data_IF_540634037521
#
_entry.id   IF_540634037521
#
_cell.length_a   1.000
_cell.length_b   1.000
_cell.length_c   1.000
_cell.angle_alpha   90.00
_cell.angle_beta   90.00
_cell.angle_gamma   90.00
#
_symmetry.space_group_name_H-M   'P 1'
#
loop_
_entity.id
_entity.type
_entity.pdbx_description
1 polymer ?
2 water ?
#
# COMPACT_ATOMS: atom_id res chain seq x y z
N UNK A 25 -28.55 4.88 -7.08
CA UNK A 25 -28.27 6.17 -7.77
C UNK A 25 -26.75 6.46 -7.84
N UNK A 26 -25.85 5.57 -7.36
CA UNK A 26 -24.38 5.85 -7.24
C UNK A 26 -23.75 5.99 -8.62
N UNK A 27 -23.02 7.09 -8.82
CA UNK A 27 -22.25 7.38 -10.05
C UNK A 27 -21.18 6.31 -10.28
N UNK A 28 -20.77 5.55 -9.27
CA UNK A 28 -19.67 4.57 -9.39
C UNK A 28 -20.23 3.15 -9.62
N UNK A 29 -21.55 3.01 -9.82
CA UNK A 29 -22.21 1.68 -9.86
C UNK A 29 -21.72 0.87 -11.08
N UNK A 30 -21.32 1.53 -12.18
CA UNK A 30 -20.88 0.84 -13.42
C UNK A 30 -19.35 0.80 -13.49
N UNK A 31 -18.63 1.22 -12.45
CA UNK A 31 -17.15 1.05 -12.47
C UNK A 31 -16.83 -0.41 -12.78
N UNK A 32 -15.92 -0.66 -13.71
CA UNK A 32 -15.56 -2.04 -14.10
C UNK A 32 -14.06 -2.10 -14.37
N UNK A 33 -13.50 -3.28 -14.17
CA UNK A 33 -12.09 -3.59 -14.41
C UNK A 33 -11.92 -4.27 -15.74
N UNK A 34 -10.75 -4.11 -16.35
CA UNK A 34 -10.37 -4.82 -17.60
C UNK A 34 -8.86 -5.07 -17.59
N UNK A 35 -8.47 -6.33 -17.61
CA UNK A 35 -7.06 -6.75 -17.72
C UNK A 35 -6.53 -6.33 -19.09
N UNK A 36 -5.29 -5.87 -19.17
CA UNK A 36 -4.61 -5.57 -20.46
C UNK A 36 -4.30 -6.90 -21.17
N UNK A 37 -4.03 -6.85 -22.48
CA UNK A 37 -3.58 -7.98 -23.34
C UNK A 37 -2.24 -8.47 -22.80
N UNK A 38 -1.89 -9.72 -23.08
CA UNK A 38 -0.67 -10.38 -22.54
C UNK A 38 0.59 -9.59 -22.92
N UNK A 39 0.63 -8.95 -24.07
CA UNK A 39 1.81 -8.20 -24.55
C UNK A 39 1.99 -6.91 -23.73
N UNK A 40 1.03 -6.54 -22.89
CA UNK A 40 1.17 -5.37 -21.98
C UNK A 40 1.46 -5.84 -20.55
N UNK A 41 1.73 -7.13 -20.34
CA UNK A 41 2.10 -7.70 -19.04
C UNK A 41 3.61 -7.83 -18.95
N UNK A 42 4.09 -8.08 -17.75
CA UNK A 42 5.51 -8.31 -17.39
C UNK A 42 5.65 -9.78 -17.03
N UNK A 43 6.32 -10.56 -17.87
CA UNK A 43 6.21 -12.04 -17.92
C UNK A 43 7.52 -12.69 -17.50
N UNK A 44 7.44 -13.96 -17.11
CA UNK A 44 8.57 -14.86 -16.72
C UNK A 44 9.34 -14.23 -15.55
N UNK A 45 8.62 -13.63 -14.62
CA UNK A 45 9.13 -13.18 -13.29
C UNK A 45 9.15 -14.40 -12.36
N UNK A 46 10.12 -14.49 -11.47
CA UNK A 46 10.14 -15.53 -10.42
C UNK A 46 9.78 -14.86 -9.09
N UNK A 47 8.48 -14.76 -8.83
CA UNK A 47 7.93 -14.06 -7.64
C UNK A 47 8.43 -14.78 -6.38
N UNK A 48 8.78 -14.04 -5.34
CA UNK A 48 9.23 -14.62 -4.05
C UNK A 48 8.29 -15.76 -3.61
N UNK A 49 8.88 -16.76 -2.95
CA UNK A 49 8.20 -18.00 -2.49
C UNK A 49 8.06 -17.98 -0.96
N UNK A 50 8.44 -16.89 -0.31
CA UNK A 50 8.36 -16.80 1.16
C UNK A 50 6.90 -16.90 1.60
N UNK A 51 6.70 -17.35 2.82
CA UNK A 51 5.37 -17.57 3.42
C UNK A 51 4.94 -16.31 4.16
N UNK A 52 5.83 -15.32 4.24
CA UNK A 52 5.47 -13.97 4.78
C UNK A 52 4.29 -13.42 4.00
N UNK A 53 3.34 -12.83 4.70
CA UNK A 53 2.12 -12.22 4.11
C UNK A 53 2.46 -10.82 3.51
N UNK A 54 3.28 -10.77 2.48
CA UNK A 54 3.71 -9.54 1.75
C UNK A 54 2.73 -9.26 0.60
N UNK A 55 2.64 -8.02 0.14
CA UNK A 55 1.92 -7.70 -1.12
C UNK A 55 2.83 -7.96 -2.33
N UNK A 56 4.16 -8.05 -2.14
CA UNK A 56 5.17 -8.50 -3.14
C UNK A 56 5.33 -7.49 -4.29
N UNK A 57 4.55 -6.42 -4.33
CA UNK A 57 4.48 -5.51 -5.52
C UNK A 57 4.24 -4.07 -5.08
N UNK A 58 5.06 -3.14 -5.56
CA UNK A 58 4.89 -1.67 -5.38
C UNK A 58 5.12 -0.98 -6.74
N UNK A 59 4.20 -0.08 -7.10
CA UNK A 59 4.14 0.56 -8.44
C UNK A 59 4.20 2.07 -8.23
N UNK A 60 4.88 2.78 -9.13
CA UNK A 60 4.75 4.25 -9.24
C UNK A 60 4.66 4.59 -10.72
N UNK A 61 4.47 5.89 -11.07
CA UNK A 61 4.26 6.30 -12.46
C UNK A 61 5.43 6.02 -13.44
N UNK A 62 6.57 5.55 -12.93
CA UNK A 62 7.78 5.25 -13.71
C UNK A 62 8.08 3.76 -13.72
N UNK A 63 7.79 3.06 -12.62
CA UNK A 63 8.34 1.70 -12.37
C UNK A 63 7.31 0.76 -11.76
N UNK A 64 7.46 -0.51 -12.07
CA UNK A 64 6.87 -1.62 -11.28
C UNK A 64 8.01 -2.34 -10.53
N UNK A 65 7.88 -2.48 -9.21
CA UNK A 65 8.82 -3.22 -8.32
C UNK A 65 8.16 -4.52 -7.88
N UNK A 66 8.86 -5.65 -8.02
CA UNK A 66 8.34 -7.01 -7.67
C UNK A 66 9.38 -7.74 -6.83
N UNK A 67 8.97 -8.23 -5.65
CA UNK A 67 9.83 -9.08 -4.80
C UNK A 67 9.98 -10.45 -5.47
N UNK A 68 11.22 -10.84 -5.73
CA UNK A 68 11.53 -12.06 -6.52
C UNK A 68 12.31 -13.05 -5.67
N UNK A 69 12.37 -14.30 -6.13
CA UNK A 69 13.26 -15.37 -5.62
C UNK A 69 14.71 -14.96 -5.88
N UNK A 70 15.52 -14.84 -4.83
CA UNK A 70 16.96 -14.51 -4.97
C UNK A 70 17.80 -15.80 -4.78
N UNK A 71 18.72 -16.08 -5.71
CA UNK A 71 19.79 -17.10 -5.57
C UNK A 71 20.27 -17.15 -4.12
N UNK A 72 20.87 -16.04 -3.63
CA UNK A 72 21.20 -15.84 -2.21
C UNK A 72 20.65 -14.52 -1.66
N UNK A 73 20.58 -14.38 -0.34
CA UNK A 73 20.07 -13.17 0.34
C UNK A 73 18.66 -12.80 -0.12
N UNK A 74 18.51 -11.61 -0.71
CA UNK A 74 17.21 -11.05 -1.11
C UNK A 74 17.32 -10.07 -2.26
N UNK A 75 16.27 -9.99 -3.06
CA UNK A 75 16.24 -9.13 -4.25
C UNK A 75 14.81 -8.68 -4.50
N UNK A 76 14.68 -7.56 -5.19
CA UNK A 76 13.46 -7.22 -5.94
C UNK A 76 13.83 -6.71 -7.32
N UNK A 77 12.87 -6.84 -8.23
CA UNK A 77 13.00 -6.44 -9.64
C UNK A 77 12.34 -5.08 -9.81
N UNK A 78 13.01 -4.15 -10.49
CA UNK A 78 12.47 -2.80 -10.83
C UNK A 78 12.44 -2.70 -12.34
N UNK A 79 11.26 -2.56 -12.91
CA UNK A 79 11.06 -2.47 -14.38
C UNK A 79 10.50 -1.11 -14.71
N UNK A 80 11.06 -0.42 -15.74
CA UNK A 80 10.36 0.70 -16.35
C UNK A 80 9.00 0.20 -16.81
N UNK A 81 7.97 1.05 -16.75
CA UNK A 81 6.60 0.66 -17.19
C UNK A 81 6.61 0.18 -18.64
N UNK A 82 7.51 0.68 -19.49
CA UNK A 82 7.52 0.34 -20.94
C UNK A 82 8.12 -1.04 -21.16
N UNK A 83 8.85 -1.59 -20.18
CA UNK A 83 9.56 -2.86 -20.36
C UNK A 83 8.59 -4.03 -20.20
N UNK A 84 7.61 -4.16 -21.09
CA UNK A 84 6.61 -5.27 -21.10
C UNK A 84 7.20 -6.49 -21.83
N UNK A 85 6.53 -7.64 -21.71
CA UNK A 85 6.89 -8.90 -22.37
C UNK A 85 7.73 -9.75 -21.46
N UNK A 86 8.38 -10.77 -22.02
CA UNK A 86 9.22 -11.72 -21.25
C UNK A 86 10.44 -10.97 -20.75
N UNK A 87 10.68 -11.01 -19.44
CA UNK A 87 11.87 -10.40 -18.81
C UNK A 87 13.00 -11.43 -18.87
N UNK A 88 14.11 -11.09 -19.53
CA UNK A 88 15.36 -11.89 -19.56
C UNK A 88 15.71 -12.34 -18.13
N UNK A 89 16.19 -13.58 -17.97
CA UNK A 89 16.56 -14.17 -16.65
C UNK A 89 17.69 -13.36 -16.01
N UNK A 90 18.54 -12.72 -16.82
CA UNK A 90 19.72 -11.96 -16.34
C UNK A 90 19.43 -10.46 -16.27
N UNK A 91 18.18 -10.04 -16.43
CA UNK A 91 17.83 -8.61 -16.24
C UNK A 91 18.35 -8.19 -14.85
N UNK A 92 19.01 -7.03 -14.73
CA UNK A 92 19.53 -6.59 -13.44
C UNK A 92 18.42 -6.43 -12.39
N UNK A 93 18.76 -6.64 -11.12
CA UNK A 93 17.86 -6.60 -9.96
C UNK A 93 18.48 -5.76 -8.86
N UNK A 94 17.69 -5.40 -7.87
CA UNK A 94 18.15 -4.74 -6.62
C UNK A 94 18.39 -5.84 -5.58
N UNK A 95 19.65 -6.20 -5.33
CA UNK A 95 20.03 -7.49 -4.68
C UNK A 95 21.08 -7.31 -3.57
N UNK A 96 21.15 -6.15 -2.92
CA UNK A 96 22.11 -5.88 -1.82
C UNK A 96 21.68 -6.43 -0.48
N UNK A 97 20.41 -6.83 -0.29
CA UNK A 97 19.96 -7.47 0.97
C UNK A 97 20.62 -8.86 1.09
N UNK A 98 20.87 -9.33 2.31
CA UNK A 98 21.49 -10.66 2.59
C UNK A 98 20.44 -11.63 3.16
N UNK A 99 19.16 -11.27 3.12
CA UNK A 99 18.03 -12.14 3.50
C UNK A 99 16.82 -11.81 2.62
N UNK A 100 15.86 -12.72 2.44
CA UNK A 100 14.69 -12.41 1.61
C UNK A 100 14.06 -11.04 1.92
N UNK A 101 13.69 -10.34 0.87
CA UNK A 101 12.98 -9.03 0.94
C UNK A 101 11.53 -9.33 1.24
N UNK A 102 10.93 -8.59 2.15
CA UNK A 102 9.57 -8.81 2.69
C UNK A 102 8.59 -7.68 2.31
N UNK A 103 9.06 -6.45 2.13
CA UNK A 103 8.14 -5.32 1.82
C UNK A 103 8.92 -4.24 1.09
N UNK A 104 8.22 -3.53 0.21
CA UNK A 104 8.79 -2.44 -0.64
C UNK A 104 7.77 -1.31 -0.70
N UNK A 105 8.26 -0.08 -0.75
CA UNK A 105 7.42 1.15 -0.77
C UNK A 105 8.19 2.23 -1.50
N UNK A 106 7.63 2.75 -2.59
CA UNK A 106 8.15 3.91 -3.33
C UNK A 106 7.99 5.15 -2.46
N UNK A 107 8.97 6.02 -2.52
CA UNK A 107 8.93 7.34 -1.88
C UNK A 107 7.84 8.19 -2.53
N UNK A 108 6.86 8.72 -1.77
CA UNK A 108 5.81 9.55 -2.38
C UNK A 108 6.36 10.85 -3.00
N UNK A 109 7.56 11.29 -2.60
CA UNK A 109 8.15 12.60 -3.00
C UNK A 109 9.32 12.41 -3.97
N UNK A 110 9.59 11.18 -4.39
CA UNK A 110 10.71 10.89 -5.29
C UNK A 110 10.47 9.56 -5.99
N UNK A 111 10.13 9.61 -7.28
CA UNK A 111 9.73 8.40 -8.07
C UNK A 111 10.97 7.56 -8.42
N UNK A 112 12.19 8.00 -8.05
CA UNK A 112 13.43 7.19 -8.25
C UNK A 112 13.84 6.51 -6.93
N UNK A 113 13.11 6.72 -5.84
CA UNK A 113 13.55 6.22 -4.50
C UNK A 113 12.56 5.18 -3.96
N UNK A 114 13.08 4.06 -3.51
CA UNK A 114 12.26 2.95 -2.95
C UNK A 114 12.93 2.42 -1.68
N UNK A 115 12.14 2.08 -0.66
CA UNK A 115 12.58 1.44 0.60
C UNK A 115 12.19 -0.04 0.57
N UNK A 116 13.02 -0.87 1.19
CA UNK A 116 12.85 -2.34 1.29
C UNK A 116 13.10 -2.77 2.74
N UNK A 117 12.28 -3.71 3.25
CA UNK A 117 12.51 -4.40 4.52
C UNK A 117 12.80 -5.86 4.27
N UNK A 118 13.68 -6.46 5.06
CA UNK A 118 14.29 -7.79 4.76
C UNK A 118 14.32 -8.65 6.04
N UNK A 119 14.39 -9.96 5.84
CA UNK A 119 14.74 -10.97 6.86
C UNK A 119 16.16 -10.72 7.39
N UNK A 120 16.99 -9.91 6.71
CA UNK A 120 18.33 -9.53 7.25
C UNK A 120 18.16 -8.48 8.36
N UNK A 121 16.93 -8.14 8.77
CA UNK A 121 16.61 -7.20 9.90
C UNK A 121 16.96 -5.75 9.55
N UNK A 122 17.30 -5.44 8.29
CA UNK A 122 17.53 -4.04 7.85
C UNK A 122 16.39 -3.49 7.02
N UNK A 123 16.28 -2.17 7.02
CA UNK A 123 15.59 -1.37 5.98
C UNK A 123 16.66 -0.73 5.15
N UNK A 124 16.57 -0.85 3.82
CA UNK A 124 17.51 -0.18 2.91
C UNK A 124 16.72 0.77 2.01
N UNK A 125 17.29 1.95 1.74
CA UNK A 125 16.72 2.94 0.80
C UNK A 125 17.62 3.01 -0.43
N UNK A 126 17.00 2.96 -1.60
CA UNK A 126 17.66 2.79 -2.89
C UNK A 126 17.36 3.99 -3.80
N UNK A 127 18.38 4.45 -4.51
CA UNK A 127 18.27 5.41 -5.61
C UNK A 127 18.31 4.59 -6.90
N UNK A 128 17.19 4.49 -7.58
CA UNK A 128 17.08 3.86 -8.92
C UNK A 128 17.70 4.84 -9.93
N UNK A 129 18.58 4.39 -10.84
CA UNK A 129 19.10 5.27 -11.89
C UNK A 129 17.95 5.73 -12.79
N UNK A 130 18.12 6.88 -13.43
CA UNK A 130 17.16 7.37 -14.44
C UNK A 130 16.96 6.28 -15.49
N UNK A 131 15.71 5.97 -15.83
CA UNK A 131 15.35 4.99 -16.91
C UNK A 131 15.47 3.56 -16.37
N UNK A 132 15.82 3.36 -15.10
CA UNK A 132 15.94 2.03 -14.47
C UNK A 132 17.36 1.49 -14.48
N UNK A 133 17.52 0.23 -14.11
CA UNK A 133 18.84 -0.40 -13.88
C UNK A 133 19.47 -0.76 -15.23
N UNK A 134 20.78 -0.59 -15.33
CA UNK A 134 21.65 -1.20 -16.38
C UNK A 134 22.42 -2.35 -15.74
N UNK A 135 22.95 -2.10 -14.56
CA UNK A 135 23.72 -3.07 -13.75
C UNK A 135 22.93 -3.38 -12.49
N UNK A 136 23.18 -4.54 -11.92
CA UNK A 136 22.59 -4.94 -10.62
C UNK A 136 22.90 -3.85 -9.60
N UNK A 137 21.93 -3.52 -8.75
CA UNK A 137 22.08 -2.47 -7.73
C UNK A 137 22.31 -3.16 -6.39
N UNK A 138 23.49 -2.97 -5.81
CA UNK A 138 23.98 -3.76 -4.65
C UNK A 138 24.27 -2.83 -3.45
N UNK A 139 24.53 -1.54 -3.67
CA UNK A 139 24.79 -0.55 -2.57
C UNK A 139 23.60 0.39 -2.44
N UNK A 140 22.89 0.39 -1.30
CA UNK A 140 21.81 1.34 -1.06
C UNK A 140 22.38 2.71 -0.72
N UNK A 141 21.55 3.73 -0.78
CA UNK A 141 21.88 5.09 -0.28
C UNK A 141 22.12 5.00 1.23
N UNK A 142 21.33 4.21 1.94
CA UNK A 142 21.45 4.13 3.43
C UNK A 142 20.85 2.80 3.90
N UNK A 143 21.50 2.20 4.90
CA UNK A 143 21.05 1.01 5.67
C UNK A 143 20.57 1.49 7.05
N UNK A 144 19.33 1.18 7.42
CA UNK A 144 18.77 1.47 8.76
C UNK A 144 18.71 0.17 9.56
N UNK A 145 19.40 0.10 10.72
CA UNK A 145 19.69 -1.17 11.45
C UNK A 145 19.08 -1.24 12.86
N UNK A 146 17.90 -0.71 13.10
CA UNK A 146 17.33 -0.66 14.46
C UNK A 146 16.67 -1.97 14.90
N UNK A 147 16.15 -2.78 13.98
CA UNK A 147 15.32 -3.97 14.32
C UNK A 147 16.25 -5.16 14.63
N UNK A 148 15.83 -5.99 15.58
CA UNK A 148 16.53 -7.24 15.99
C UNK A 148 15.92 -8.44 15.27
N UNK A 149 14.82 -8.23 14.54
CA UNK A 149 14.09 -9.29 13.83
C UNK A 149 13.78 -8.84 12.40
N UNK A 150 13.24 -9.76 11.59
CA UNK A 150 12.82 -9.50 10.18
C UNK A 150 11.90 -8.28 10.13
N UNK A 151 12.04 -7.47 9.09
CA UNK A 151 11.25 -6.22 8.93
C UNK A 151 10.28 -6.43 7.77
N UNK A 152 9.01 -6.61 8.12
CA UNK A 152 7.97 -6.96 7.16
C UNK A 152 7.18 -5.76 6.72
N UNK A 153 7.45 -4.59 7.30
CA UNK A 153 6.61 -3.38 7.06
C UNK A 153 7.50 -2.17 6.87
N UNK A 154 7.32 -1.46 5.77
CA UNK A 154 7.90 -0.11 5.53
C UNK A 154 6.76 0.76 5.02
N UNK A 155 6.72 2.01 5.50
CA UNK A 155 5.70 2.99 5.10
C UNK A 155 6.30 4.40 5.14
N UNK A 156 6.53 4.99 3.98
CA UNK A 156 6.96 6.40 3.84
C UNK A 156 5.89 7.31 4.43
N UNK A 157 6.31 8.41 5.03
CA UNK A 157 5.42 9.47 5.55
C UNK A 157 4.76 10.16 4.37
N UNK A 158 3.45 10.49 4.47
CA UNK A 158 2.74 11.12 3.36
C UNK A 158 3.16 12.57 3.02
N UNK A 159 3.67 13.34 3.99
CA UNK A 159 3.84 14.81 3.82
C UNK A 159 5.27 15.25 4.11
N UNK A 160 5.98 14.54 4.97
CA UNK A 160 7.30 14.95 5.49
C UNK A 160 8.40 14.23 4.71
N UNK A 161 9.25 14.99 4.02
CA UNK A 161 10.39 14.48 3.21
C UNK A 161 11.30 13.66 4.12
N UNK A 162 11.61 12.42 3.72
CA UNK A 162 12.68 11.58 4.31
C UNK A 162 12.28 11.01 5.65
N UNK A 163 11.00 11.01 5.96
CA UNK A 163 10.46 10.31 7.14
C UNK A 163 9.89 8.95 6.70
N UNK A 164 10.41 7.88 7.28
CA UNK A 164 10.16 6.47 6.87
C UNK A 164 9.88 5.64 8.11
N UNK A 165 8.75 4.93 8.14
CA UNK A 165 8.38 4.04 9.27
C UNK A 165 8.69 2.59 8.87
N UNK A 166 9.32 1.85 9.78
CA UNK A 166 9.45 0.39 9.69
C UNK A 166 8.78 -0.24 10.91
N UNK A 167 8.28 -1.46 10.73
CA UNK A 167 7.87 -2.33 11.84
C UNK A 167 8.41 -3.73 11.58
N UNK A 168 8.94 -4.34 12.64
CA UNK A 168 9.64 -5.63 12.59
C UNK A 168 8.95 -6.65 13.46
N UNK A 169 9.35 -7.91 13.33
CA UNK A 169 8.84 -9.04 14.14
C UNK A 169 9.41 -9.00 15.56
N UNK A 170 10.24 -7.99 15.87
CA UNK A 170 10.59 -7.59 17.27
C UNK A 170 9.42 -6.81 17.86
N UNK A 171 8.39 -6.50 17.06
CA UNK A 171 7.17 -5.79 17.52
C UNK A 171 7.52 -4.33 17.86
N UNK A 172 8.65 -3.84 17.35
CA UNK A 172 9.05 -2.41 17.43
C UNK A 172 8.60 -1.67 16.16
N UNK A 173 8.14 -0.45 16.32
CA UNK A 173 7.90 0.53 15.24
C UNK A 173 8.99 1.60 15.38
N UNK A 174 9.77 1.80 14.33
CA UNK A 174 10.85 2.81 14.28
C UNK A 174 10.51 3.81 13.19
N UNK A 175 10.62 5.09 13.52
CA UNK A 175 10.44 6.19 12.53
C UNK A 175 11.78 6.89 12.34
N UNK A 176 12.25 6.83 11.11
CA UNK A 176 13.59 7.19 10.66
C UNK A 176 13.59 8.57 10.01
N UNK A 177 14.67 9.31 10.16
CA UNK A 177 15.10 10.37 9.21
C UNK A 177 16.06 9.72 8.21
N UNK A 178 15.63 9.56 6.97
CA UNK A 178 16.40 8.81 5.95
C UNK A 178 17.62 9.63 5.56
N UNK A 179 17.49 10.96 5.60
CA UNK A 179 18.57 11.92 5.32
C UNK A 179 19.76 11.74 6.24
N UNK A 180 19.55 11.47 7.52
CA UNK A 180 20.65 11.34 8.50
C UNK A 180 20.93 9.86 8.85
N UNK A 181 19.98 8.97 8.61
CA UNK A 181 20.16 7.55 8.97
C UNK A 181 19.78 7.27 10.42
N UNK A 182 19.13 8.20 11.12
CA UNK A 182 18.88 8.13 12.58
C UNK A 182 17.44 7.70 12.85
N UNK A 183 17.27 6.71 13.74
CA UNK A 183 15.98 6.37 14.40
C UNK A 183 15.61 7.49 15.36
N UNK A 184 14.59 8.27 15.05
CA UNK A 184 14.19 9.41 15.91
C UNK A 184 13.02 9.03 16.82
N UNK A 185 12.16 8.09 16.42
CA UNK A 185 11.13 7.49 17.34
C UNK A 185 11.29 5.96 17.35
N UNK A 186 11.31 5.38 18.55
CA UNK A 186 11.28 3.91 18.80
C UNK A 186 10.08 3.60 19.68
N UNK A 187 9.01 3.06 19.08
CA UNK A 187 7.87 2.49 19.83
C UNK A 187 8.14 0.99 20.03
N UNK A 188 8.79 0.64 21.15
CA UNK A 188 9.34 -0.73 21.37
C UNK A 188 8.58 -1.49 22.50
N UNK A 189 7.70 -0.85 23.26
CA UNK A 189 6.92 -1.55 24.35
C UNK A 189 5.42 -1.28 24.18
N UNK A 190 4.94 -1.12 22.95
CA UNK A 190 3.54 -0.75 22.62
C UNK A 190 2.74 -1.96 22.13
N UNK A 191 3.40 -2.90 21.46
CA UNK A 191 2.78 -4.10 20.86
C UNK A 191 3.43 -5.36 21.45
N UNK A 192 2.63 -6.17 22.15
CA UNK A 192 3.06 -7.45 22.77
C UNK A 192 3.10 -8.54 21.71
N UNK A 193 2.37 -8.38 20.60
CA UNK A 193 2.30 -9.42 19.56
C UNK A 193 2.45 -8.81 18.17
N UNK A 194 2.62 -9.71 17.20
CA UNK A 194 2.95 -9.37 15.82
C UNK A 194 2.05 -8.24 15.31
N UNK A 195 2.68 -7.32 14.61
CA UNK A 195 2.06 -6.17 13.92
C UNK A 195 1.79 -6.60 12.48
N UNK A 196 0.54 -6.58 12.06
CA UNK A 196 0.11 -7.04 10.72
C UNK A 196 0.36 -5.94 9.68
N UNK A 197 0.11 -4.67 10.03
CA UNK A 197 0.25 -3.51 9.14
C UNK A 197 0.31 -2.21 9.97
N UNK A 198 0.92 -1.17 9.39
CA UNK A 198 0.87 0.24 9.91
C UNK A 198 0.51 1.18 8.75
N UNK A 199 -0.38 2.11 9.03
CA UNK A 199 -0.92 3.10 8.09
C UNK A 199 -0.81 4.47 8.75
N UNK A 200 -0.33 5.45 7.98
CA UNK A 200 -0.33 6.89 8.32
C UNK A 200 -1.70 7.45 7.99
N UNK A 201 -2.17 8.39 8.79
CA UNK A 201 -3.37 9.20 8.43
C UNK A 201 -2.98 10.24 7.37
N UNK A 202 -3.96 11.03 6.92
CA UNK A 202 -3.88 11.95 5.75
C UNK A 202 -2.63 12.82 5.86
N UNK A 203 -2.38 13.46 7.01
CA UNK A 203 -1.27 14.44 7.15
C UNK A 203 -0.12 13.82 7.94
N UNK A 204 -0.23 12.52 8.24
CA UNK A 204 0.80 11.74 8.93
C UNK A 204 1.07 12.27 10.34
N UNK A 205 0.04 12.75 11.04
CA UNK A 205 0.11 13.10 12.47
C UNK A 205 -0.08 11.84 13.33
N UNK A 206 -0.85 10.87 12.83
CA UNK A 206 -1.20 9.61 13.56
C UNK A 206 -0.86 8.40 12.69
N UNK A 207 -0.65 7.24 13.33
CA UNK A 207 -0.58 5.91 12.67
C UNK A 207 -1.67 5.04 13.25
N UNK A 208 -2.14 4.06 12.48
CA UNK A 208 -2.97 2.98 13.04
C UNK A 208 -2.26 1.66 12.77
N UNK A 209 -2.47 0.71 13.66
CA UNK A 209 -1.88 -0.63 13.60
C UNK A 209 -2.98 -1.66 13.84
N UNK A 210 -2.81 -2.83 13.27
CA UNK A 210 -3.56 -4.06 13.60
C UNK A 210 -2.53 -5.10 14.02
N UNK A 211 -2.82 -5.87 15.05
CA UNK A 211 -1.89 -6.81 15.72
C UNK A 211 -2.60 -8.12 15.98
N UNK A 212 -1.82 -9.18 16.11
CA UNK A 212 -2.26 -10.58 16.32
C UNK A 212 -2.93 -10.72 17.71
N UNK A 213 -2.79 -9.76 18.61
CA UNK A 213 -3.59 -9.69 19.87
C UNK A 213 -5.00 -9.18 19.56
N UNK A 214 -5.35 -9.01 18.28
CA UNK A 214 -6.70 -8.64 17.78
C UNK A 214 -7.10 -7.21 18.16
N UNK A 215 -6.17 -6.36 18.59
CA UNK A 215 -6.42 -4.90 18.82
C UNK A 215 -6.09 -4.09 17.55
N UNK A 216 -6.89 -3.06 17.31
CA UNK A 216 -6.57 -1.98 16.35
C UNK A 216 -6.24 -0.76 17.20
N UNK A 217 -5.05 -0.17 17.03
CA UNK A 217 -4.62 1.01 17.83
C UNK A 217 -4.48 2.24 16.91
N UNK A 218 -4.94 3.38 17.38
CA UNK A 218 -4.56 4.71 16.85
C UNK A 218 -3.49 5.28 17.78
N UNK A 219 -2.37 5.69 17.20
CA UNK A 219 -1.18 6.13 17.94
C UNK A 219 -0.77 7.52 17.45
N UNK A 220 -0.38 8.36 18.39
CA UNK A 220 0.43 9.56 18.12
C UNK A 220 1.89 9.17 18.30
N UNK A 221 2.65 8.92 17.21
CA UNK A 221 4.03 8.46 17.34
C UNK A 221 4.99 9.50 17.97
N UNK A 222 4.76 10.80 17.76
CA UNK A 222 5.60 11.89 18.33
C UNK A 222 5.36 11.98 19.84
N UNK A 223 4.10 11.92 20.29
CA UNK A 223 3.73 11.90 21.73
C UNK A 223 4.08 10.52 22.33
N UNK A 224 4.33 9.51 21.48
CA UNK A 224 4.60 8.10 21.88
C UNK A 224 3.48 7.59 22.80
N UNK A 225 2.21 7.91 22.51
CA UNK A 225 1.05 7.40 23.28
C UNK A 225 0.01 6.80 22.32
N UNK A 226 -0.70 5.76 22.76
CA UNK A 226 -1.93 5.21 22.11
C UNK A 226 -3.10 6.15 22.46
N UNK A 227 -3.76 6.74 21.45
CA UNK A 227 -4.84 7.75 21.66
C UNK A 227 -6.22 7.07 21.59
N UNK A 228 -6.30 5.84 21.09
CA UNK A 228 -7.56 5.05 20.97
C UNK A 228 -7.21 3.62 20.57
N UNK A 229 -7.92 2.64 21.10
CA UNK A 229 -7.79 1.23 20.66
C UNK A 229 -9.15 0.55 20.71
N UNK A 230 -9.24 -0.55 19.99
CA UNK A 230 -10.39 -1.46 20.00
C UNK A 230 -9.82 -2.83 20.24
N UNK A 231 -10.22 -3.48 21.33
CA UNK A 231 -9.92 -4.90 21.58
C UNK A 231 -10.81 -5.71 20.64
N UNK A 232 -10.33 -6.85 20.15
CA UNK A 232 -11.14 -7.83 19.38
C UNK A 232 -11.90 -7.08 18.27
N UNK A 233 -11.24 -6.18 17.58
CA UNK A 233 -11.86 -5.47 16.43
C UNK A 233 -12.42 -6.51 15.47
N UNK A 234 -11.71 -7.64 15.30
CA UNK A 234 -12.23 -8.89 14.68
C UNK A 234 -11.84 -10.07 15.59
N UNK A 235 -12.69 -11.09 15.68
CA UNK A 235 -12.53 -12.21 16.67
C UNK A 235 -11.62 -13.34 16.12
N UNK A 236 -11.56 -13.52 14.80
CA UNK A 236 -10.81 -14.64 14.18
C UNK A 236 -9.33 -14.61 14.55
N UNK A 237 -8.73 -15.79 14.70
CA UNK A 237 -7.27 -15.98 14.90
C UNK A 237 -6.60 -15.99 13.53
N UNK A 238 -6.85 -14.95 12.75
CA UNK A 238 -6.31 -14.74 11.39
C UNK A 238 -5.95 -13.27 11.28
N UNK A 239 -5.14 -12.88 10.29
CA UNK A 239 -4.65 -11.50 10.21
C UNK A 239 -5.76 -10.48 9.97
N UNK A 240 -5.52 -9.26 10.43
CA UNK A 240 -6.35 -8.06 10.21
C UNK A 240 -5.53 -7.06 9.42
N UNK A 241 -6.20 -6.06 8.86
CA UNK A 241 -5.59 -4.80 8.35
C UNK A 241 -6.41 -3.62 8.86
N UNK A 242 -5.74 -2.49 9.13
CA UNK A 242 -6.35 -1.23 9.58
C UNK A 242 -5.75 -0.06 8.81
N UNK A 243 -6.57 0.78 8.20
CA UNK A 243 -6.13 1.99 7.46
C UNK A 243 -7.02 3.18 7.84
N UNK A 244 -6.49 4.38 7.66
CA UNK A 244 -7.27 5.62 7.84
C UNK A 244 -7.97 5.97 6.53
N UNK A 245 -9.21 6.44 6.63
CA UNK A 245 -9.89 7.17 5.55
C UNK A 245 -9.60 8.67 5.70
N UNK A 246 -9.90 9.44 4.66
CA UNK A 246 -9.59 10.88 4.54
C UNK A 246 -10.24 11.65 5.71
N UNK A 247 -11.34 11.16 6.30
CA UNK A 247 -12.10 11.89 7.37
C UNK A 247 -11.66 11.44 8.77
N UNK A 248 -10.60 10.66 8.89
CA UNK A 248 -10.05 10.24 10.19
C UNK A 248 -10.67 8.97 10.74
N UNK A 249 -11.72 8.45 10.10
CA UNK A 249 -12.28 7.10 10.38
C UNK A 249 -11.21 6.04 10.04
N UNK A 250 -11.29 4.90 10.73
CA UNK A 250 -10.37 3.74 10.54
C UNK A 250 -11.18 2.61 9.92
N UNK A 251 -10.65 2.03 8.87
CA UNK A 251 -11.31 0.94 8.12
C UNK A 251 -10.48 -0.33 8.32
N UNK A 252 -11.14 -1.41 8.71
CA UNK A 252 -10.46 -2.66 9.07
C UNK A 252 -11.03 -3.82 8.25
N UNK A 253 -10.15 -4.77 7.97
CA UNK A 253 -10.53 -6.10 7.45
C UNK A 253 -10.03 -7.14 8.44
N UNK A 254 -10.66 -8.29 8.40
CA UNK A 254 -10.33 -9.42 9.28
C UNK A 254 -11.32 -10.53 9.11
N UNK A 255 -11.41 -11.40 10.11
CA UNK A 255 -12.12 -12.70 10.05
C UNK A 255 -12.99 -12.81 11.31
N UNK A 256 -14.16 -13.43 11.17
CA UNK A 256 -15.01 -13.87 12.30
C UNK A 256 -14.45 -15.19 12.84
N UNK A 257 -14.85 -15.54 14.08
CA UNK A 257 -14.63 -16.88 14.72
C UNK A 257 -14.93 -18.00 13.71
N UNK A 258 -15.88 -17.76 12.80
CA UNK A 258 -16.44 -18.76 11.85
C UNK A 258 -15.71 -18.71 10.49
N UNK A 259 -14.52 -18.08 10.41
CA UNK A 259 -13.66 -17.98 9.20
C UNK A 259 -14.29 -17.08 8.09
N UNK A 260 -15.28 -16.26 8.41
CA UNK A 260 -15.88 -15.29 7.44
C UNK A 260 -14.96 -14.08 7.34
N UNK A 261 -14.62 -13.62 6.13
CA UNK A 261 -13.92 -12.34 5.92
C UNK A 261 -14.90 -11.18 6.13
N UNK A 262 -14.43 -10.18 6.86
CA UNK A 262 -15.26 -9.06 7.33
C UNK A 262 -14.53 -7.75 7.09
N UNK A 263 -15.29 -6.69 6.98
CA UNK A 263 -14.77 -5.32 6.98
C UNK A 263 -15.57 -4.55 8.04
N UNK A 264 -14.97 -3.50 8.59
CA UNK A 264 -15.58 -2.66 9.61
C UNK A 264 -15.08 -1.24 9.43
N UNK A 265 -15.87 -0.30 9.91
CA UNK A 265 -15.57 1.15 9.91
C UNK A 265 -15.76 1.66 11.33
N UNK A 266 -14.74 2.31 11.87
CA UNK A 266 -14.61 2.76 13.27
C UNK A 266 -14.39 4.28 13.32
N UNK A 267 -15.16 4.98 14.16
CA UNK A 267 -14.84 6.34 14.64
C UNK A 267 -13.86 6.23 15.80
N UNK A 268 -12.58 6.67 15.64
CA UNK A 268 -11.60 6.56 16.71
C UNK A 268 -11.89 7.47 17.93
N UNK A 269 -12.76 8.47 17.76
CA UNK A 269 -13.29 9.29 18.88
C UNK A 269 -14.31 8.46 19.69
N UNK A 270 -14.69 7.26 19.23
CA UNK A 270 -15.73 6.42 19.89
C UNK A 270 -15.71 4.99 19.35
N UNK A 271 -14.68 4.20 19.64
CA UNK A 271 -14.43 2.90 18.97
C UNK A 271 -15.20 1.75 19.63
N UNK A 272 -16.06 2.03 20.62
CA UNK A 272 -16.82 0.97 21.33
C UNK A 272 -17.57 0.14 20.27
N UNK A 273 -18.31 0.79 19.37
CA UNK A 273 -19.25 0.10 18.45
C UNK A 273 -18.87 0.48 17.01
N UNK A 274 -18.87 -0.46 16.06
CA UNK A 274 -18.53 -0.12 14.69
C UNK A 274 -19.66 0.72 14.04
N UNK A 275 -19.29 1.75 13.29
CA UNK A 275 -20.20 2.49 12.36
C UNK A 275 -20.78 1.49 11.35
N UNK A 276 -19.99 0.50 10.91
CA UNK A 276 -20.41 -0.50 9.90
C UNK A 276 -19.58 -1.76 10.08
N UNK A 277 -20.22 -2.90 9.88
CA UNK A 277 -19.56 -4.22 9.84
C UNK A 277 -20.29 -5.05 8.80
N UNK A 278 -19.56 -5.69 7.91
CA UNK A 278 -20.13 -6.45 6.78
C UNK A 278 -19.34 -7.76 6.63
N UNK A 279 -20.06 -8.88 6.59
CA UNK A 279 -19.48 -10.23 6.39
C UNK A 279 -19.50 -10.47 4.88
N UNK A 280 -18.45 -11.05 4.30
CA UNK A 280 -18.39 -11.16 2.83
C UNK A 280 -18.42 -12.59 2.34
N UNK A 281 -17.46 -13.41 2.72
CA UNK A 281 -17.28 -14.77 2.17
C UNK A 281 -16.36 -15.53 3.12
N UNK A 282 -16.02 -16.79 2.81
CA UNK A 282 -15.21 -17.66 3.72
C UNK A 282 -13.87 -18.08 3.04
N UNK A 283 -13.32 -17.31 2.11
CA UNK A 283 -11.98 -17.57 1.53
C UNK A 283 -10.91 -17.41 2.63
N UNK A 284 -9.65 -17.64 2.27
CA UNK A 284 -8.54 -17.83 3.24
C UNK A 284 -7.66 -16.58 3.35
N UNK A 285 -7.51 -15.78 2.28
CA UNK A 285 -6.54 -14.67 2.24
C UNK A 285 -7.06 -13.48 3.02
N UNK A 286 -6.22 -12.78 3.77
CA UNK A 286 -6.62 -11.50 4.40
C UNK A 286 -6.92 -10.48 3.29
N UNK A 287 -8.01 -9.72 3.41
CA UNK A 287 -8.38 -8.68 2.43
C UNK A 287 -7.47 -7.47 2.62
N UNK A 288 -6.64 -7.17 1.62
CA UNK A 288 -5.81 -5.92 1.55
C UNK A 288 -6.72 -4.79 1.09
N UNK A 289 -6.88 -3.71 1.90
CA UNK A 289 -7.70 -2.57 1.47
C UNK A 289 -6.88 -1.58 0.64
N UNK A 290 -7.40 -1.19 -0.52
CA UNK A 290 -6.84 -0.07 -1.31
C UNK A 290 -7.90 0.99 -1.40
N UNK A 291 -7.63 2.08 -0.73
CA UNK A 291 -8.55 3.19 -0.52
C UNK A 291 -8.14 4.33 -1.44
N UNK A 292 -9.07 4.81 -2.25
CA UNK A 292 -8.89 6.02 -3.08
C UNK A 292 -9.69 7.16 -2.42
N UNK A 293 -9.05 8.08 -1.68
CA UNK A 293 -9.78 9.19 -1.06
C UNK A 293 -10.48 10.10 -2.08
N UNK A 294 -10.05 10.12 -3.35
CA UNK A 294 -10.56 11.07 -4.36
C UNK A 294 -11.96 10.65 -4.83
N UNK A 295 -12.25 9.35 -4.82
CA UNK A 295 -13.58 8.80 -5.21
C UNK A 295 -14.32 8.17 -4.02
N UNK A 296 -13.67 8.02 -2.87
CA UNK A 296 -14.17 7.28 -1.68
C UNK A 296 -14.52 5.85 -2.07
N UNK A 297 -13.72 5.24 -2.91
CA UNK A 297 -13.84 3.81 -3.24
C UNK A 297 -12.77 3.08 -2.46
N UNK A 298 -13.12 1.91 -1.97
CA UNK A 298 -12.17 0.98 -1.34
C UNK A 298 -12.27 -0.34 -2.12
N UNK A 299 -11.13 -0.79 -2.62
CA UNK A 299 -10.97 -2.06 -3.32
C UNK A 299 -10.39 -3.06 -2.34
N UNK A 300 -10.94 -4.27 -2.32
CA UNK A 300 -10.48 -5.36 -1.43
C UNK A 300 -10.05 -6.55 -2.29
N UNK A 301 -8.85 -7.04 -2.10
CA UNK A 301 -8.41 -8.32 -2.69
C UNK A 301 -7.47 -9.06 -1.73
N UNK A 302 -7.64 -10.37 -1.66
CA UNK A 302 -6.81 -11.22 -0.80
C UNK A 302 -5.92 -12.09 -1.65
N UNK A 303 -4.77 -12.43 -1.11
CA UNK A 303 -3.92 -13.53 -1.58
C UNK A 303 -4.81 -14.74 -1.85
N UNK A 304 -4.69 -15.33 -3.04
CA UNK A 304 -5.47 -16.52 -3.43
C UNK A 304 -6.80 -16.19 -4.10
N UNK A 305 -7.27 -14.95 -4.03
CA UNK A 305 -8.57 -14.55 -4.66
C UNK A 305 -8.36 -14.32 -6.15
N UNK A 306 -9.39 -14.58 -6.93
CA UNK A 306 -9.43 -14.29 -8.40
C UNK A 306 -10.26 -13.03 -8.64
N UNK A 307 -10.80 -12.44 -7.57
CA UNK A 307 -11.78 -11.31 -7.56
C UNK A 307 -11.20 -10.08 -6.86
N UNK A 308 -11.56 -8.90 -7.35
CA UNK A 308 -11.40 -7.61 -6.61
C UNK A 308 -12.80 -7.05 -6.38
N UNK A 309 -13.20 -6.96 -5.11
CA UNK A 309 -14.50 -6.37 -4.68
C UNK A 309 -14.29 -4.91 -4.33
N UNK A 310 -15.22 -4.03 -4.68
CA UNK A 310 -15.06 -2.59 -4.40
C UNK A 310 -16.38 -2.04 -3.87
N UNK A 311 -16.23 -1.13 -2.90
CA UNK A 311 -17.30 -0.50 -2.12
C UNK A 311 -17.12 1.00 -2.19
N UNK A 312 -18.21 1.75 -2.05
CA UNK A 312 -18.20 3.21 -1.82
C UNK A 312 -18.45 3.47 -0.35
N UNK A 313 -17.72 4.42 0.22
CA UNK A 313 -17.93 4.91 1.61
C UNK A 313 -18.64 6.26 1.53
N UNK A 314 -19.83 6.35 2.10
CA UNK A 314 -20.66 7.59 2.10
C UNK A 314 -21.18 7.86 3.51
N UNK A 315 -21.90 8.97 3.65
CA UNK A 315 -22.45 9.43 4.95
C UNK A 315 -23.89 8.93 5.08
N UNK A 316 -24.39 8.16 4.10
CA UNK A 316 -25.70 7.48 4.17
C UNK A 316 -25.49 6.03 4.62
N UNK A 317 -26.13 5.63 5.70
CA UNK A 317 -26.03 4.25 6.25
C UNK A 317 -26.51 3.25 5.19
N UNK A 318 -25.91 2.04 5.10
CA UNK A 318 -24.95 1.54 6.08
C UNK A 318 -23.48 1.94 5.80
N UNK A 319 -23.27 3.10 5.15
CA UNK A 319 -21.99 3.84 5.10
C UNK A 319 -20.99 3.13 4.18
N UNK A 320 -20.89 1.80 4.28
CA UNK A 320 -20.10 1.00 3.29
C UNK A 320 -21.09 0.29 2.36
N UNK A 321 -21.02 0.63 1.06
CA UNK A 321 -21.95 0.21 -0.01
C UNK A 321 -21.20 -0.60 -1.07
N UNK A 322 -21.72 -1.77 -1.43
CA UNK A 322 -21.19 -2.65 -2.48
C UNK A 322 -21.38 -1.99 -3.84
N UNK A 323 -20.33 -1.91 -4.65
CA UNK A 323 -20.43 -1.42 -6.04
C UNK A 323 -20.44 -2.61 -6.97
N UNK A 324 -19.36 -3.36 -7.02
CA UNK A 324 -19.23 -4.44 -8.02
C UNK A 324 -18.04 -5.31 -7.67
N UNK A 325 -17.79 -6.33 -8.51
CA UNK A 325 -16.66 -7.29 -8.39
C UNK A 325 -15.99 -7.39 -9.76
N UNK A 326 -14.68 -7.20 -9.82
CA UNK A 326 -13.86 -7.63 -10.96
C UNK A 326 -13.58 -9.12 -10.79
N UNK A 327 -13.97 -9.92 -11.78
CA UNK A 327 -13.89 -11.39 -11.79
C UNK A 327 -12.83 -11.83 -12.78
N UNK A 328 -12.18 -12.95 -12.51
CA UNK A 328 -11.13 -13.54 -13.35
C UNK A 328 -11.09 -15.04 -13.06
N UNK A 329 -10.32 -15.79 -13.82
CA UNK A 329 -10.11 -17.23 -13.61
C UNK A 329 -8.76 -17.47 -12.94
N UNK A 330 -8.04 -16.43 -12.51
CA UNK A 330 -6.64 -16.56 -12.00
C UNK A 330 -6.50 -15.96 -10.61
N UNK A 331 -5.93 -16.72 -9.65
CA UNK A 331 -5.72 -16.23 -8.28
C UNK A 331 -4.52 -15.27 -8.23
N UNK A 332 -4.58 -14.26 -7.36
CA UNK A 332 -3.47 -13.31 -7.18
C UNK A 332 -2.52 -13.88 -6.12
N UNK A 333 -1.22 -13.64 -6.29
CA UNK A 333 -0.13 -13.93 -5.33
C UNK A 333 0.29 -12.59 -4.67
N UNK A 334 -0.06 -11.47 -5.30
CA UNK A 334 0.24 -10.12 -4.76
C UNK A 334 -0.37 -9.05 -5.62
N UNK A 335 -0.25 -7.80 -5.20
CA UNK A 335 -1.03 -6.72 -5.84
C UNK A 335 -0.37 -5.37 -5.54
N UNK A 336 -0.15 -4.61 -6.62
CA UNK A 336 0.31 -3.22 -6.61
C UNK A 336 -0.80 -2.30 -7.07
N UNK A 337 -0.63 -1.00 -6.85
CA UNK A 337 -1.67 0.03 -6.99
C UNK A 337 -1.02 1.33 -7.45
N UNK A 338 -1.39 1.76 -8.64
CA UNK A 338 -0.79 2.93 -9.31
C UNK A 338 -1.31 4.21 -8.68
N UNK A 339 -0.44 5.11 -8.18
CA UNK A 339 -0.86 6.46 -7.78
C UNK A 339 -1.53 7.25 -8.92
N UNK A 340 -2.35 8.23 -8.55
CA UNK A 340 -3.25 8.98 -9.48
C UNK A 340 -2.47 9.55 -10.66
N UNK A 341 -1.24 10.01 -10.44
CA UNK A 341 -0.41 10.68 -11.48
C UNK A 341 -0.17 9.74 -12.67
N UNK A 342 -0.22 8.43 -12.46
CA UNK A 342 -0.02 7.46 -13.54
C UNK A 342 -1.29 7.11 -14.29
N UNK A 343 -2.45 7.69 -13.95
CA UNK A 343 -3.74 7.24 -14.57
C UNK A 343 -4.05 8.08 -15.82
N UNK A 344 -4.96 7.58 -16.67
CA UNK A 344 -5.36 8.22 -17.96
C UNK A 344 -6.75 8.86 -17.79
N UNK A 345 -6.78 10.19 -17.65
CA UNK A 345 -8.03 10.96 -17.42
C UNK A 345 -8.97 10.83 -18.64
N UNK A 346 -8.43 10.73 -19.85
CA UNK A 346 -9.25 10.66 -21.08
C UNK A 346 -10.09 9.38 -21.04
N UNK A 347 -9.57 8.32 -20.42
CA UNK A 347 -10.26 7.01 -20.35
C UNK A 347 -11.14 6.92 -19.11
N UNK A 348 -11.19 7.97 -18.32
CA UNK A 348 -11.86 7.96 -17.00
C UNK A 348 -11.33 6.77 -16.18
N UNK A 349 -10.04 6.46 -16.30
CA UNK A 349 -9.34 5.47 -15.41
C UNK A 349 -9.25 6.09 -14.01
N UNK A 350 -9.73 5.40 -12.97
CA UNK A 350 -9.70 5.92 -11.58
C UNK A 350 -8.83 5.01 -10.67
N UNK A 351 -8.37 3.89 -11.19
CA UNK A 351 -7.44 2.98 -10.48
C UNK A 351 -6.79 2.04 -11.50
N UNK A 352 -5.54 1.68 -11.27
CA UNK A 352 -4.83 0.62 -12.02
C UNK A 352 -4.15 -0.29 -11.01
N UNK A 353 -4.52 -1.56 -11.06
CA UNK A 353 -3.99 -2.65 -10.22
C UNK A 353 -2.90 -3.36 -11.00
N UNK A 354 -1.86 -3.77 -10.31
CA UNK A 354 -0.76 -4.61 -10.84
C UNK A 354 -0.83 -5.95 -10.13
N UNK A 355 -1.55 -6.87 -10.76
CA UNK A 355 -1.88 -8.19 -10.17
C UNK A 355 -0.75 -9.18 -10.46
N UNK A 356 -0.12 -9.69 -9.40
CA UNK A 356 0.93 -10.72 -9.46
C UNK A 356 0.30 -12.09 -9.54
N UNK A 357 0.61 -12.81 -10.60
CA UNK A 357 0.40 -14.27 -10.71
C UNK A 357 1.70 -14.93 -10.24
N UNK A 358 1.83 -16.23 -10.46
CA UNK A 358 3.05 -17.01 -10.17
C UNK A 358 4.26 -16.48 -10.94
N UNK A 359 4.12 -16.12 -12.23
CA UNK A 359 5.26 -15.82 -13.14
C UNK A 359 5.02 -14.51 -13.92
N UNK A 360 4.00 -13.74 -13.56
CA UNK A 360 3.50 -12.63 -14.40
C UNK A 360 2.97 -11.49 -13.54
N UNK A 361 3.13 -10.26 -14.02
CA UNK A 361 2.44 -9.07 -13.47
C UNK A 361 1.48 -8.49 -14.51
N UNK A 362 0.21 -8.36 -14.15
CA UNK A 362 -0.90 -8.07 -15.09
C UNK A 362 -1.64 -6.82 -14.65
N UNK A 363 -1.47 -5.70 -15.37
CA UNK A 363 -2.26 -4.50 -15.07
C UNK A 363 -3.76 -4.72 -15.27
N UNK A 364 -4.56 -4.27 -14.31
CA UNK A 364 -6.04 -4.25 -14.36
C UNK A 364 -6.49 -2.79 -14.25
N UNK A 365 -7.23 -2.33 -15.25
CA UNK A 365 -7.66 -0.92 -15.38
C UNK A 365 -9.11 -0.79 -14.91
N UNK A 366 -9.34 0.09 -13.94
CA UNK A 366 -10.70 0.43 -13.44
C UNK A 366 -11.12 1.75 -14.07
N UNK A 367 -12.22 1.76 -14.83
CA UNK A 367 -12.78 2.94 -15.55
C UNK A 367 -14.22 3.18 -15.12
N UNK A 368 -14.64 4.45 -15.11
CA UNK A 368 -16.06 4.85 -15.02
C UNK A 368 -16.59 5.07 -16.43
N UNK A 369 -17.56 4.26 -16.92
CA UNK A 369 -18.18 4.52 -18.21
C UNK A 369 -18.83 5.92 -18.24
N UNK A 370 -18.46 6.75 -19.24
CA UNK A 370 -19.02 8.11 -19.46
C UNK A 370 -19.23 8.36 -20.95
N UNK A 371 -20.43 8.80 -21.35
CA UNK A 371 -20.79 9.11 -22.76
C UNK A 371 -19.93 10.29 -23.24
N UNK A 372 -19.88 11.37 -22.47
CA UNK A 372 -19.24 12.66 -22.87
C UNK A 372 -17.73 12.49 -23.07
N UNK A 373 -17.18 13.17 -24.09
CA UNK A 373 -15.73 13.23 -24.42
C UNK A 373 -15.11 14.45 -23.74
N UNK A 374 -15.92 15.25 -23.04
CA UNK A 374 -15.44 16.36 -22.17
C UNK A 374 -14.55 15.76 -21.07
N UNK A 375 -13.68 16.59 -20.50
CA UNK A 375 -12.91 16.28 -19.28
C UNK A 375 -13.89 16.03 -18.13
N UNK A 376 -13.84 14.86 -17.51
CA UNK A 376 -14.81 14.46 -16.45
C UNK A 376 -14.26 14.94 -15.12
N UNK A 377 -14.35 16.24 -14.87
CA UNK A 377 -13.60 16.89 -13.76
C UNK A 377 -14.13 16.35 -12.42
N UNK A 378 -15.38 15.84 -12.39
CA UNK A 378 -15.99 15.29 -11.15
C UNK A 378 -15.19 14.06 -10.70
N UNK A 379 -14.63 13.29 -11.64
CA UNK A 379 -13.83 12.09 -11.29
C UNK A 379 -12.42 12.48 -10.80
N UNK A 380 -11.94 13.70 -11.11
CA UNK A 380 -10.53 14.06 -10.91
C UNK A 380 -10.39 15.37 -10.14
N UNK A 381 -10.81 15.41 -8.85
CA UNK A 381 -10.47 16.55 -8.00
C UNK A 381 -8.95 16.61 -7.89
N UNK A 382 -8.41 17.78 -7.54
CA UNK A 382 -6.97 17.95 -7.24
C UNK A 382 -6.56 16.92 -6.18
N UNK A 383 -5.41 16.29 -6.36
CA UNK A 383 -4.98 15.05 -5.67
C UNK A 383 -3.63 15.35 -4.99
N UNK A 384 -3.32 14.63 -3.92
CA UNK A 384 -1.99 14.67 -3.25
C UNK A 384 -0.88 14.50 -4.29
N UNK A 385 0.04 15.47 -4.32
CA UNK A 385 1.09 15.55 -5.34
C UNK A 385 2.40 15.09 -4.75
N UNK A 386 3.50 15.08 -5.56
CA UNK A 386 4.79 14.56 -5.13
C UNK A 386 5.66 15.54 -4.34
N UNK A 387 5.23 16.80 -4.17
CA UNK A 387 6.02 17.82 -3.43
C UNK A 387 5.82 17.59 -1.93
N UNK A 388 6.90 17.34 -1.18
CA UNK A 388 6.85 17.21 0.30
C UNK A 388 6.36 18.54 0.87
N UNK A 389 5.42 18.50 1.80
CA UNK A 389 4.84 19.71 2.44
C UNK A 389 5.77 20.21 3.56
N UNK A 390 6.57 19.36 4.19
CA UNK A 390 7.53 19.83 5.22
C UNK A 390 8.71 18.88 5.29
N UNK A 391 9.77 19.32 5.97
CA UNK A 391 11.04 18.56 6.10
C UNK A 391 10.96 17.63 7.31
N UNK A 392 11.82 16.61 7.32
CA UNK A 392 11.89 15.61 8.42
C UNK A 392 12.00 16.33 9.77
N UNK A 393 12.92 17.29 9.89
CA UNK A 393 13.28 17.94 11.20
C UNK A 393 12.05 18.69 11.72
N UNK A 394 11.40 19.47 10.85
CA UNK A 394 10.15 20.23 11.15
C UNK A 394 9.11 19.26 11.72
N UNK A 395 8.85 18.14 11.03
CA UNK A 395 7.78 17.19 11.41
C UNK A 395 8.16 16.55 12.74
N UNK A 396 9.40 16.11 12.90
CA UNK A 396 9.85 15.43 14.14
C UNK A 396 9.64 16.40 15.30
N UNK A 397 9.83 17.70 15.05
CA UNK A 397 9.77 18.76 16.10
C UNK A 397 8.33 19.16 16.38
N UNK A 398 7.36 18.61 15.64
CA UNK A 398 5.93 18.72 15.98
C UNK A 398 5.10 19.50 14.96
N UNK A 399 5.68 20.00 13.87
CA UNK A 399 4.90 20.70 12.81
C UNK A 399 4.04 19.70 12.00
N UNK A 400 2.90 20.20 11.50
CA UNK A 400 1.96 19.45 10.63
C UNK A 400 1.69 20.25 9.37
N UNK A 401 1.53 19.56 8.25
CA UNK A 401 1.03 20.12 6.98
C UNK A 401 0.23 19.07 6.23
N UNK A 402 -0.71 19.54 5.42
CA UNK A 402 -1.52 18.72 4.49
C UNK A 402 -0.71 18.44 3.23
N UNK A 403 -1.06 17.37 2.50
CA UNK A 403 -0.51 17.13 1.19
C UNK A 403 -0.74 18.36 0.30
N UNK A 404 0.23 18.65 -0.53
CA UNK A 404 0.13 19.71 -1.56
C UNK A 404 -0.48 19.06 -2.79
N UNK A 405 -1.61 19.60 -3.22
CA UNK A 405 -2.42 19.00 -4.28
C UNK A 405 -1.90 19.46 -5.64
N UNK A 406 -2.10 18.63 -6.64
CA UNK A 406 -1.89 18.99 -8.06
C UNK A 406 -3.16 18.68 -8.83
N UNK A 407 -3.29 19.28 -10.01
CA UNK A 407 -4.38 19.02 -10.99
C UNK A 407 -3.90 17.93 -11.97
N UNK A 408 -4.82 17.07 -12.43
CA UNK A 408 -4.54 16.00 -13.42
C UNK A 408 -5.00 16.41 -14.82
N UNK A 409 -5.52 17.62 -15.01
CA UNK A 409 -6.13 18.05 -16.30
C UNK A 409 -5.08 18.21 -17.41
N UNK A 410 -3.82 18.49 -17.08
CA UNK A 410 -2.76 18.62 -18.12
C UNK A 410 -2.76 17.36 -19.01
N UNK A 411 -3.28 16.24 -18.53
CA UNK A 411 -3.31 14.97 -19.30
C UNK A 411 -4.50 14.88 -20.24
N UNK A 412 -5.47 15.82 -20.17
CA UNK A 412 -6.71 15.77 -20.97
C UNK A 412 -6.41 16.21 -22.41
N UNK A 413 -6.92 15.44 -23.37
CA UNK A 413 -6.90 15.78 -24.81
C UNK A 413 -8.33 15.91 -25.30
N UNK A 414 -8.65 17.03 -26.00
CA UNK A 414 -9.92 17.17 -26.72
C UNK A 414 -9.92 16.40 -28.05
#
# INVERSE_FOLDING_TARGET
>A
MHHHHHHSSGRENLYFQGMRRVVRQSKFRHVFGQAVKNDQCYDDIRVSRVTWDSSFCAVNPRFVAIIIEASGGGAFLVLPLHKTGRIDKSYPTVCGHTGPVLDIDWCPHNDQVIASGSEDCTVMVWQIPENGLTLSLTEPVVILEGHSKRVGIVAWHPTARNVLLSAGCDNAIIIWNVGTGEALINLDDMHSDMIYNVSWNRNGSLICTASKDKKVRVIDPRKQEIVAEKEKAHEGARPMRAIFLADGNVFTTGFSRMSERQLALWNPKNMQEPIALHEMDTSNGVLLPFYDPDTSIIYLCGKGDSSIRYFEITDESPYVHYLNTFSSKEPQRGMGYMPKRGLDVNKCEIARFFKLHERKCEPIIMTVPRKSDLFQDDLYPDTAGPEAALEAEEWFEGKNADPILISLKHGYIPGKNRDLKVVKKNILDSKPTANKKCDLISIPKKTTDTASVQNEAKLDEILKEIKSIKDTICNQDERISKLEQQMAKIAA
#
